data_IF_575380484965
#
_entry.id   IF_575380484965
#
_cell.length_a   1.000
_cell.length_b   1.000
_cell.length_c   1.000
_cell.angle_alpha   90.00
_cell.angle_beta   90.00
_cell.angle_gamma   90.00
#
_symmetry.space_group_name_H-M   'P 1'
#
loop_
_entity.id
_entity.type
_entity.pdbx_description
1 polymer ?
#
# COMPACT_ATOMS: atom_id res chain seq x y z
N UNK A 1 -42.54 41.71 -10.28
CA UNK A 1 -42.47 42.73 -11.38
C UNK A 1 -41.90 41.56 -12.10
N UNK A 2 -42.50 40.71 -13.14
CA UNK A 2 -42.72 40.80 -14.97
C UNK A 2 -41.50 40.84 -15.41
N UNK A 3 -41.61 39.99 -16.35
CA UNK A 3 -41.93 39.03 -17.63
C UNK A 3 -41.46 37.86 -18.22
N UNK A 4 -41.83 36.77 -18.36
CA UNK A 4 -42.51 36.17 -19.59
C UNK A 4 -41.95 36.55 -20.77
N UNK A 5 -41.91 35.11 -21.43
CA UNK A 5 -42.42 34.86 -22.68
C UNK A 5 -41.26 34.99 -24.22
N UNK A 6 -40.91 33.94 -24.89
CA UNK A 6 -42.00 33.08 -25.36
C UNK A 6 -41.27 32.33 -26.43
N UNK A 7 -41.47 31.08 -26.84
CA UNK A 7 -41.68 30.17 -28.06
C UNK A 7 -41.29 30.98 -29.61
N UNK A 8 -40.33 30.23 -30.03
CA UNK A 8 -40.52 30.20 -31.92
C UNK A 8 -39.76 28.83 -31.60
N UNK A 9 -41.56 28.26 -32.50
CA UNK A 9 -41.03 26.82 -33.52
C UNK A 9 -40.94 27.31 -34.69
N UNK A 10 -40.02 26.36 -35.24
CA UNK A 10 -39.96 26.42 -36.86
C UNK A 10 -39.19 25.21 -37.82
N UNK A 11 -40.43 24.50 -37.80
CA UNK A 11 -40.26 23.33 -38.70
C UNK A 11 -39.77 23.98 -40.63
N UNK A 12 -38.83 23.22 -40.81
CA UNK A 12 -38.61 23.58 -42.40
C UNK A 12 -38.36 21.53 -43.16
N UNK A 13 -40.02 21.33 -43.18
CA UNK A 13 -39.40 20.57 -43.92
C UNK A 13 -39.06 20.75 -45.88
N UNK A 14 -37.61 19.92 -46.44
CA UNK A 14 -37.38 20.10 -47.96
C UNK A 14 -37.27 18.70 -48.22
N UNK A 15 -37.79 17.70 -48.96
CA UNK A 15 -37.88 16.85 -50.55
C UNK A 15 -36.32 16.44 -50.62
N UNK A 16 -36.81 14.86 -50.55
CA UNK A 16 -35.98 14.05 -51.57
C UNK A 16 -35.27 14.11 -52.87
N UNK A 17 -33.91 14.28 -53.26
CA UNK A 17 -33.43 14.03 -54.37
C UNK A 17 -32.62 12.88 -54.46
N UNK A 18 -33.07 11.68 -54.90
CA UNK A 18 -32.20 10.35 -55.15
C UNK A 18 -31.31 10.81 -56.26
N UNK A 19 -29.68 11.06 -55.83
CA UNK A 19 -29.22 10.64 -56.78
C UNK A 19 -28.15 9.87 -56.00
N UNK A 20 -28.18 8.38 -57.83
CA UNK A 20 -27.31 7.32 -57.05
C UNK A 20 -26.01 7.82 -57.64
N UNK A 21 -25.27 7.65 -56.48
CA UNK A 21 -23.59 7.63 -56.58
C UNK A 21 -22.83 5.89 -55.57
N UNK A 22 -22.26 4.97 -56.98
CA UNK A 22 -21.80 4.04 -56.26
C UNK A 22 -20.62 4.60 -55.56
N UNK A 23 -20.43 4.53 -53.97
CA UNK A 23 -19.32 4.73 -53.24
C UNK A 23 -18.78 3.30 -53.54
N UNK A 24 -17.28 2.94 -53.75
CA UNK A 24 -16.38 2.38 -53.20
C UNK A 24 -16.18 2.44 -52.11
N UNK A 25 -15.98 0.76 -51.52
CA UNK A 25 -15.86 1.04 -49.98
C UNK A 25 -14.50 0.90 -49.97
N UNK A 26 -13.98 1.64 -49.59
CA UNK A 26 -12.58 2.25 -48.99
C UNK A 26 -12.49 0.83 -47.57
N UNK A 27 -11.77 0.03 -47.76
CA UNK A 27 -11.64 -1.00 -46.37
C UNK A 27 -10.67 0.32 -44.97
N UNK A 28 -11.27 1.12 -44.12
CA UNK A 28 -10.60 1.57 -43.65
C UNK A 28 -10.26 0.32 -42.74
N UNK A 29 -8.71 0.07 -42.30
CA UNK A 29 -8.37 -1.37 -41.45
C UNK A 29 -9.00 -0.43 -40.03
N UNK A 30 -9.84 -0.98 -39.87
CA UNK A 30 -10.56 -1.34 -38.61
C UNK A 30 -9.28 -1.86 -37.72
N UNK A 31 -8.23 -1.00 -36.91
CA UNK A 31 -7.38 -1.18 -35.53
C UNK A 31 -8.37 -2.41 -34.63
N UNK A 32 -9.16 -3.21 -34.94
CA UNK A 32 -9.42 -3.66 -33.80
C UNK A 32 -8.43 -3.97 -32.50
N UNK A 33 -8.56 -2.87 -31.75
CA UNK A 33 -8.00 -2.89 -30.13
C UNK A 33 -8.16 -4.30 -29.64
N UNK A 34 -7.23 -5.01 -30.29
CA UNK A 34 -7.49 -6.65 -29.49
C UNK A 34 -7.42 -5.92 -27.36
N UNK A 35 -8.38 -6.54 -27.01
CA UNK A 35 -8.60 -6.37 -25.51
C UNK A 35 -7.82 -7.75 -25.51
N UNK A 36 -6.42 -7.38 -25.09
CA UNK A 36 -5.52 -8.31 -24.44
C UNK A 36 -6.28 -9.06 -24.01
N UNK A 37 -6.34 -10.27 -24.35
CA UNK A 37 -7.31 -11.24 -23.32
C UNK A 37 -6.57 -12.08 -22.89
N UNK A 38 -5.57 -11.82 -22.17
CA UNK A 38 -4.78 -12.19 -20.94
C UNK A 38 -5.34 -13.08 -19.56
N UNK A 39 -4.74 -14.15 -18.95
CA UNK A 39 -5.29 -15.33 -18.05
C UNK A 39 -5.05 -14.15 -17.02
N UNK A 40 -5.84 -14.33 -15.53
CA UNK A 40 -5.56 -13.95 -14.43
C UNK A 40 -4.50 -13.96 -14.13
N UNK A 41 -3.41 -15.43 -14.04
CA UNK A 41 -2.27 -15.50 -13.88
C UNK A 41 -1.28 -14.39 -14.35
N UNK A 42 -1.53 -14.47 -16.16
CA UNK A 42 -0.75 -13.15 -16.71
C UNK A 42 -0.95 -12.04 -15.73
N UNK A 43 -1.98 -12.03 -15.74
CA UNK A 43 -2.36 -10.27 -15.38
C UNK A 43 -1.23 -9.87 -14.13
N UNK A 44 -1.54 -11.23 -12.89
CA UNK A 44 -1.09 -10.77 -11.56
C UNK A 44 0.87 -10.90 -12.00
N UNK A 45 1.15 -11.87 -13.50
CA UNK A 45 2.82 -11.84 -13.56
C UNK A 45 2.95 -10.60 -13.99
N UNK A 46 2.57 -9.58 -14.81
CA UNK A 46 2.48 -8.44 -15.43
C UNK A 46 2.36 -7.21 -13.95
N UNK A 47 1.69 -7.69 -13.01
CA UNK A 47 1.48 -6.97 -12.05
C UNK A 47 3.03 -6.86 -10.93
N UNK A 48 3.66 -8.10 -10.47
CA UNK A 48 4.96 -8.56 -10.40
C UNK A 48 6.00 -7.78 -10.65
N UNK A 49 5.99 -7.59 -11.91
CA UNK A 49 7.27 -7.32 -13.12
C UNK A 49 7.05 -5.38 -12.62
N UNK A 50 5.51 -4.72 -12.58
CA UNK A 50 5.51 -3.25 -12.45
C UNK A 50 5.85 -2.96 -11.31
N UNK A 51 5.67 -3.86 -10.21
CA UNK A 51 5.99 -4.21 -8.52
C UNK A 51 7.71 -3.69 -8.19
N UNK A 52 8.37 -4.42 -9.38
CA UNK A 52 9.77 -4.57 -9.23
C UNK A 52 10.09 -2.87 -9.24
N UNK A 53 9.62 -2.26 -9.74
CA UNK A 53 9.84 -0.68 -10.60
C UNK A 53 8.98 -0.25 -9.58
N UNK A 54 8.64 -0.53 -8.46
CA UNK A 54 7.60 0.87 -7.35
C UNK A 54 8.04 1.99 -7.12
N UNK A 55 9.34 2.04 -7.49
CA UNK A 55 9.95 3.62 -7.01
C UNK A 55 9.39 4.30 -8.19
N UNK A 56 8.67 3.63 -9.27
CA UNK A 56 8.23 4.75 -10.19
C UNK A 56 6.57 4.71 -9.77
N UNK A 57 5.72 5.57 -9.31
CA UNK A 57 4.43 5.39 -8.43
C UNK A 57 3.35 4.82 -10.42
N UNK A 58 3.96 5.29 -11.31
CA UNK A 58 3.21 5.19 -12.73
C UNK A 58 3.10 3.88 -13.14
N UNK A 59 4.39 3.17 -12.73
CA UNK A 59 4.57 1.81 -12.97
C UNK A 59 3.63 0.79 -11.73
N UNK A 60 3.87 1.24 -10.83
CA UNK A 60 2.89 0.44 -9.39
C UNK A 60 1.36 0.87 -10.09
N UNK A 61 0.93 1.98 -10.23
CA UNK A 61 -0.38 1.90 -10.72
C UNK A 61 -0.91 1.06 -11.83
N UNK A 62 -0.16 1.16 -13.11
CA UNK A 62 -0.50 -0.17 -13.39
C UNK A 62 0.16 -1.69 -13.06
N UNK A 63 0.91 -1.84 -12.29
CA UNK A 63 0.17 -3.10 -11.29
C UNK A 63 -0.98 -3.20 -10.77
N UNK A 64 -1.32 -2.33 -10.12
CA UNK A 64 -2.66 -2.32 -9.69
C UNK A 64 -3.59 -2.32 -10.37
N UNK A 65 -3.81 -1.54 -11.84
CA UNK A 65 -4.88 -1.94 -13.02
C UNK A 65 -4.77 -3.48 -13.17
N UNK A 66 -3.55 -4.37 -13.26
CA UNK A 66 -3.53 -5.07 -13.21
C UNK A 66 -3.89 -6.49 -12.38
N UNK A 67 -4.09 -5.73 -11.46
CA UNK A 67 -4.26 -6.92 -10.29
C UNK A 67 -5.98 -7.02 -10.46
N UNK A 68 -6.38 -5.45 -10.44
CA UNK A 68 -7.67 -5.24 -10.68
C UNK A 68 -8.42 -6.27 -11.67
N UNK A 69 -7.84 -6.03 -13.01
CA UNK A 69 -8.13 -7.10 -13.72
C UNK A 69 -7.87 -8.37 -14.02
N UNK A 70 -6.71 -9.01 -13.03
CA UNK A 70 -6.93 -10.27 -12.08
C UNK A 70 -8.09 -10.80 -11.29
N UNK A 71 -8.74 -10.01 -10.09
CA UNK A 71 -9.68 -9.84 -9.86
C UNK A 71 -11.10 -10.24 -10.51
N UNK A 72 -11.12 -9.46 -11.59
CA UNK A 72 -12.74 -8.90 -12.63
C UNK A 72 -12.42 -10.53 -13.20
N UNK A 73 -11.67 -10.87 -13.36
CA UNK A 73 -11.07 -12.57 -14.40
C UNK A 73 -11.66 -13.42 -12.97
N UNK A 74 -10.76 -13.50 -12.02
CA UNK A 74 -11.38 -14.82 -11.07
C UNK A 74 -11.56 -14.33 -9.76
N UNK A 75 -12.16 -13.89 -9.62
CA UNK A 75 -12.67 -13.11 -8.08
C UNK A 75 -12.36 -13.62 -6.72
N UNK A 76 -11.93 -15.33 -6.86
CA UNK A 76 -11.78 -16.13 -5.99
C UNK A 76 -9.90 -16.49 -5.75
N UNK A 77 -9.30 -15.38 -6.69
CA UNK A 77 -8.13 -15.20 -6.35
C UNK A 77 -7.36 -14.46 -5.53
N UNK A 78 -6.70 -15.42 -4.44
CA UNK A 78 -6.53 -14.93 -3.31
C UNK A 78 -4.76 -14.17 -3.71
N UNK A 79 -4.06 -14.85 -4.08
CA UNK A 79 -1.98 -13.71 -4.80
C UNK A 79 -2.96 -12.47 -5.53
N UNK A 80 -3.83 -12.09 -6.06
CA UNK A 80 -4.65 -11.24 -6.77
C UNK A 80 -5.26 -10.04 -5.40
N UNK A 81 -6.01 -10.46 -4.55
CA UNK A 81 -5.97 -9.83 -3.54
C UNK A 81 -5.10 -9.36 -2.53
N UNK A 82 -4.52 -10.29 -2.24
CA UNK A 82 -3.54 -9.90 -0.88
C UNK A 82 -2.53 -9.04 -1.61
N UNK A 83 -1.85 -9.38 -2.99
CA UNK A 83 -0.78 -8.16 -3.70
C UNK A 83 -1.42 -7.08 -3.96
N UNK A 84 -3.23 -6.63 -4.38
CA UNK A 84 -3.55 -5.33 -4.54
C UNK A 84 -3.62 -4.41 -3.23
N UNK A 85 -3.77 -5.09 -2.12
CA UNK A 85 -3.89 -4.62 -0.70
C UNK A 85 -2.59 -4.12 -0.62
N UNK A 86 -1.15 -4.71 -0.78
CA UNK A 86 0.08 -4.80 -0.95
C UNK A 86 0.37 -3.02 -1.31
N UNK A 87 -0.05 -3.40 -2.86
CA UNK A 87 0.26 -2.38 -3.77
C UNK A 87 -0.25 -0.94 -3.38
N UNK A 88 -1.80 -1.27 -3.19
CA UNK A 88 -2.74 0.41 -2.91
C UNK A 88 -1.99 0.47 -1.17
N UNK A 89 -1.52 -0.28 -0.41
CA UNK A 89 -0.72 0.77 0.78
C UNK A 89 0.70 0.92 0.23
N UNK A 90 1.77 0.79 -0.58
CA UNK A 90 2.47 1.15 -1.08
C UNK A 90 2.52 2.64 -1.79
N UNK A 91 1.39 2.47 -2.60
CA UNK A 91 0.94 3.57 -3.46
C UNK A 91 0.69 4.66 -2.22
N UNK A 92 -0.40 4.53 -1.15
CA UNK A 92 -0.80 5.33 -0.48
C UNK A 92 0.25 6.00 0.60
N UNK A 93 1.24 5.73 1.02
CA UNK A 93 2.74 5.95 1.47
C UNK A 93 3.45 6.57 0.62
N UNK A 94 3.47 6.85 -0.66
CA UNK A 94 4.43 7.45 -1.69
C UNK A 94 4.17 8.29 -2.14
N UNK A 95 2.73 8.47 -2.30
CA UNK A 95 1.92 9.79 -3.77
C UNK A 95 1.76 10.85 -2.52
N UNK A 96 2.55 12.02 -2.91
CA UNK A 96 1.97 13.22 -2.62
C UNK A 96 0.32 14.07 -2.60
N UNK A 97 -0.24 12.70 -3.43
CA UNK A 97 -1.38 13.52 -3.51
C UNK A 97 -2.50 12.61 -2.13
N UNK A 98 -2.43 14.04 -1.71
CA UNK A 98 -3.72 13.28 0.07
C UNK A 98 -5.23 12.43 -0.34
N UNK A 99 -5.44 12.87 -1.42
CA UNK A 99 -6.67 12.52 -1.97
C UNK A 99 -6.46 11.02 -2.23
N UNK A 100 -5.35 10.54 -3.43
CA UNK A 100 -4.98 9.43 -3.86
C UNK A 100 -4.63 8.69 -2.75
N UNK A 101 -4.12 9.37 -1.86
CA UNK A 101 -3.64 8.27 -0.48
C UNK A 101 -4.74 7.59 -0.08
N UNK A 102 -5.47 8.69 0.45
CA UNK A 102 -6.67 7.98 0.75
C UNK A 102 -7.88 7.06 0.78
N UNK A 103 -7.76 7.45 -0.87
CA UNK A 103 -8.74 5.92 -1.65
C UNK A 103 -7.62 4.81 -1.80
N UNK A 104 -6.54 4.94 -2.04
CA UNK A 104 -5.28 3.77 -2.12
C UNK A 104 -5.81 3.17 -0.82
N UNK A 105 -5.58 3.69 0.80
CA UNK A 105 -5.83 2.88 1.91
C UNK A 105 -7.50 2.39 1.75
N UNK A 106 -8.63 2.93 1.24
CA UNK A 106 -9.53 2.27 1.13
C UNK A 106 -9.06 1.04 0.92
N UNK A 107 -8.82 1.16 -0.65
CA UNK A 107 -9.15 0.03 -1.91
C UNK A 107 -7.99 -0.93 -1.39
N UNK A 108 -7.01 -0.65 -0.49
CA UNK A 108 -5.91 -2.12 0.30
C UNK A 108 -6.43 -2.61 1.26
N UNK A 109 -7.55 -1.69 1.82
CA UNK A 109 -8.44 -2.36 3.12
C UNK A 109 -9.63 -3.16 2.79
N UNK A 110 -9.95 -3.03 1.69
CA UNK A 110 -10.60 -3.65 0.54
C UNK A 110 -10.33 -4.91 0.35
N UNK A 111 -9.46 -4.61 -0.17
CA UNK A 111 -8.76 -5.78 -1.12
C UNK A 111 -8.12 -7.09 -0.13
N UNK A 112 -7.62 -6.90 0.95
CA UNK A 112 -7.05 -7.38 2.09
C UNK A 112 -8.64 -7.64 3.05
N UNK A 113 -9.11 -7.33 3.38
CA UNK A 113 -10.37 -8.21 3.57
C UNK A 113 -11.01 -9.44 2.55
N UNK A 114 -11.24 -9.08 1.61
CA UNK A 114 -11.18 -9.89 0.27
C UNK A 114 -10.47 -11.33 0.82
N UNK A 115 -8.90 -11.14 0.63
CA UNK A 115 -7.65 -11.81 0.56
C UNK A 115 -8.15 -12.88 2.03
N UNK A 116 -7.94 -12.00 3.17
CA UNK A 116 -8.40 -12.58 4.21
C UNK A 116 -9.91 -13.62 4.04
N UNK A 117 -11.07 -13.02 3.55
CA UNK A 117 -11.77 -13.88 3.49
C UNK A 117 -12.07 -15.44 2.66
N UNK A 118 -10.66 -14.94 1.47
CA UNK A 118 -10.29 -16.16 0.81
C UNK A 118 -9.46 -17.06 1.48
N UNK A 119 -9.05 -17.01 2.21
CA UNK A 119 -7.91 -17.93 2.61
C UNK A 119 -7.47 -17.14 4.08
N UNK A 120 -7.87 -17.38 5.20
CA UNK A 120 -7.33 -16.74 6.60
C UNK A 120 -7.03 -17.31 6.97
N UNK A 121 -5.76 -18.87 6.78
CA UNK A 121 -4.98 -19.43 7.09
C UNK A 121 -4.02 -19.00 6.41
N UNK A 122 -3.42 -18.01 5.52
CA UNK A 122 -2.79 -17.57 5.05
C UNK A 122 -1.96 -15.83 5.75
N UNK A 123 -0.84 -15.58 5.89
CA UNK A 123 -0.51 -14.64 7.05
C UNK A 123 -0.45 -13.00 5.95
N UNK A 124 -0.29 -13.65 4.41
CA UNK A 124 -0.15 -11.98 3.59
C UNK A 124 -1.52 -11.47 3.61
N UNK A 125 -2.35 -11.91 3.27
CA UNK A 125 -4.30 -10.97 3.77
C UNK A 125 -3.95 -10.32 4.89
N UNK A 126 -4.26 -11.25 6.01
CA UNK A 126 -3.98 -10.04 7.75
C UNK A 126 -2.53 -9.05 7.41
N UNK A 127 -1.68 -9.27 7.15
CA UNK A 127 -0.70 -8.52 7.09
C UNK A 127 -0.94 -7.26 6.32
N UNK A 128 -1.01 -7.02 5.30
CA UNK A 128 -1.25 -5.96 4.40
C UNK A 128 -2.90 -5.41 4.73
N UNK A 129 -3.74 -5.78 4.98
CA UNK A 129 -4.83 -5.38 5.89
C UNK A 129 -4.53 -4.96 6.98
N UNK A 130 -3.48 -5.31 8.24
CA UNK A 130 -3.78 -4.36 9.21
C UNK A 130 -2.23 -2.93 9.01
N UNK A 131 -1.60 -3.10 7.80
CA UNK A 131 -0.71 -2.11 7.61
C UNK A 131 -1.54 -0.89 6.59
N UNK A 132 -2.35 -1.79 6.20
CA UNK A 132 -3.39 -0.53 5.46
C UNK A 132 -4.28 0.24 6.57
N UNK A 133 -5.03 -0.84 7.18
CA UNK A 133 -5.18 0.29 8.76
C UNK A 133 -4.33 0.82 9.51
N UNK A 134 -3.08 0.53 9.73
CA UNK A 134 -2.23 1.12 10.39
C UNK A 134 -1.84 2.78 9.46
N UNK A 135 -1.59 2.64 7.81
CA UNK A 135 -1.64 3.69 7.54
C UNK A 135 -2.83 4.61 7.25
N UNK A 136 -3.66 4.62 7.33
CA UNK A 136 -5.18 5.18 7.08
C UNK A 136 -5.24 5.47 8.48
N UNK A 137 -4.99 5.48 9.84
CA UNK A 137 -5.30 5.83 11.13
C UNK A 137 -4.16 7.12 11.24
N UNK A 138 -3.38 6.77 10.67
CA UNK A 138 -2.13 8.34 10.57
C UNK A 138 -2.78 9.88 9.96
N UNK A 139 -3.68 9.35 9.12
CA UNK A 139 -4.60 10.19 8.52
C UNK A 139 -5.46 10.92 9.14
N UNK A 140 -6.24 9.80 10.27
CA UNK A 140 -7.31 10.48 11.06
C UNK A 140 -7.47 10.19 12.32
N UNK A 141 -7.28 10.79 13.43
CA UNK A 141 -6.76 10.81 14.97
C UNK A 141 -8.46 9.94 15.80
N UNK A 142 -9.57 10.33 14.47
CA UNK A 142 -10.80 9.75 15.52
C UNK A 142 -10.48 8.17 14.72
N UNK A 143 -10.35 8.08 13.88
CA UNK A 143 -10.33 6.68 13.05
C UNK A 143 -9.27 5.53 13.65
N UNK A 144 -7.92 6.55 13.91
CA UNK A 144 -6.70 6.06 14.13
C UNK A 144 -6.56 4.66 15.93
N UNK A 145 -7.54 5.61 17.13
CA UNK A 145 -8.12 5.15 18.01
C UNK A 145 -9.20 3.39 18.08
N UNK A 146 -9.57 4.12 16.97
CA UNK A 146 -10.88 2.55 17.08
C UNK A 146 -10.42 1.66 16.38
N UNK A 147 -8.92 1.83 14.77
CA UNK A 147 -8.13 0.48 14.85
C UNK A 147 -7.11 0.13 14.64
N UNK A 148 -7.22 0.78 16.11
CA UNK A 148 -5.49 0.27 17.07
C UNK A 148 -5.80 -1.55 17.39
N UNK A 149 -7.14 -1.78 17.26
CA UNK A 149 -7.10 -2.96 18.08
C UNK A 149 -7.72 -3.85 17.01
N UNK A 150 -7.79 -2.92 15.74
CA UNK A 150 -7.94 -4.08 14.32
C UNK A 150 -6.54 -4.20 13.78
N UNK A 151 -5.57 -3.43 13.75
CA UNK A 151 -4.66 -3.81 13.63
C UNK A 151 -3.43 -4.50 14.46
N UNK A 152 -3.80 -4.65 15.52
CA UNK A 152 -3.39 -5.66 16.71
C UNK A 152 -4.05 -6.88 16.15
N UNK A 153 -5.18 -7.12 16.17
CA UNK A 153 -5.94 -8.43 16.11
C UNK A 153 -5.39 -9.01 14.82
N UNK A 154 -5.25 -8.14 13.29
CA UNK A 154 -4.64 -8.73 12.14
C UNK A 154 -2.87 -8.84 12.36
N UNK A 155 -2.36 -8.60 12.93
CA UNK A 155 -0.69 -8.70 12.99
C UNK A 155 -0.48 -9.99 14.44
N UNK A 156 -1.16 -10.13 15.63
CA UNK A 156 -0.93 -11.25 16.30
C UNK A 156 -1.55 -12.58 15.29
N UNK A 157 -3.06 -12.12 14.43
CA UNK A 157 -2.74 -13.52 13.71
C UNK A 157 -1.91 -13.80 12.83
N UNK A 158 -0.49 -13.03 12.23
CA UNK A 158 0.54 -13.01 11.14
C UNK A 158 1.09 -13.59 12.62
N UNK A 159 1.29 -13.14 13.13
CA UNK A 159 2.81 -13.84 14.37
C UNK A 159 2.18 -15.36 14.61
N UNK A 160 0.62 -15.59 15.02
CA UNK A 160 0.60 -17.45 15.10
C UNK A 160 0.73 -17.76 14.12
N UNK A 161 0.48 -17.19 12.52
CA UNK A 161 0.91 -17.89 11.08
C UNK A 161 2.27 -18.32 11.32
N UNK A 162 2.53 -17.28 11.20
CA UNK A 162 4.19 -17.22 11.05
C UNK A 162 5.30 -15.96 11.20
N UNK A 163 5.47 -16.56 12.68
CA UNK A 163 6.56 -15.29 13.13
C UNK A 163 7.40 -14.07 12.12
N UNK A 164 8.37 -15.60 11.14
CA UNK A 164 9.24 -15.00 10.27
C UNK A 164 8.55 -14.04 9.40
N UNK A 165 7.58 -13.93 9.26
CA UNK A 165 6.34 -13.00 8.17
C UNK A 165 7.57 -11.72 7.37
N UNK A 166 7.89 -11.56 6.16
CA UNK A 166 8.75 -10.48 6.04
C UNK A 166 9.40 -9.95 6.82
N UNK A 167 10.33 -11.03 7.46
CA UNK A 167 11.31 -10.58 8.11
C UNK A 167 11.35 -9.82 9.40
N UNK A 168 9.88 -10.44 10.05
CA UNK A 168 9.47 -9.99 11.46
C UNK A 168 8.72 -8.37 11.57
N UNK A 169 8.34 -8.18 10.39
CA UNK A 169 7.66 -6.99 10.20
C UNK A 169 6.05 -7.54 10.62
N UNK A 170 5.75 -7.96 11.81
CA UNK A 170 4.32 -8.44 11.89
C UNK A 170 4.49 -7.71 13.22
N UNK A 171 6.20 -7.87 13.90
CA UNK A 171 6.43 -7.72 15.36
C UNK A 171 6.72 -6.33 15.41
N UNK A 172 7.53 -5.21 13.99
CA UNK A 172 7.59 -4.18 13.60
C UNK A 172 6.12 -3.32 14.11
N UNK A 173 5.42 -3.51 13.45
CA UNK A 173 4.18 -2.83 13.07
C UNK A 173 3.11 -3.33 14.94
N UNK A 174 3.26 -3.81 15.24
CA UNK A 174 2.98 -4.02 16.70
C UNK A 174 3.66 -3.04 17.27
N UNK A 175 5.05 -3.51 17.63
CA UNK A 175 5.59 -2.41 17.93
C UNK A 175 5.89 -1.05 17.58
N UNK A 176 5.17 -0.59 16.69
CA UNK A 176 4.59 0.99 16.07
C UNK A 176 3.41 1.42 16.58
N UNK A 177 2.36 0.16 17.01
CA UNK A 177 1.46 0.89 17.63
C UNK A 177 1.71 0.77 19.20
N UNK A 178 2.37 0.19 19.77
CA UNK A 178 2.63 0.66 21.21
C UNK A 178 3.53 1.87 21.19
N UNK A 179 4.29 1.60 20.68
CA UNK A 179 5.03 3.06 20.37
C UNK A 179 4.17 4.55 20.28
N UNK A 180 2.96 4.79 19.12
CA UNK A 180 2.56 5.87 18.82
C UNK A 180 1.13 6.03 19.06
N UNK A 181 0.35 5.24 19.81
CA UNK A 181 -0.98 5.19 20.33
C UNK A 181 -0.44 6.02 21.89
N UNK A 182 -1.84 6.11 21.71
CA UNK A 182 -1.61 7.11 23.42
C UNK A 182 -2.05 6.44 24.34
N UNK A 183 -1.63 6.31 25.08
CA UNK A 183 -1.33 5.06 26.55
C UNK A 183 -2.76 4.76 27.47
N UNK A 184 -3.67 5.95 26.97
CA UNK A 184 -5.19 5.44 27.38
C UNK A 184 -6.05 4.60 26.50
N UNK A 185 -5.14 4.63 25.01
CA UNK A 185 -5.61 3.15 23.95
C UNK A 185 -4.24 2.11 24.09
N UNK A 186 -3.27 2.21 25.14
CA UNK A 186 -2.47 1.08 25.11
C UNK A 186 -1.20 1.40 24.78
N UNK A 187 -0.05 2.59 24.49
CA UNK A 187 0.44 2.90 24.69
C UNK A 187 1.31 2.57 24.99
N UNK A 188 2.43 1.94 24.96
CA UNK A 188 3.46 1.97 25.50
C UNK A 188 5.34 1.36 24.98
N UNK A 189 5.92 2.49 25.04
CA UNK A 189 7.09 2.23 24.54
C UNK A 189 8.21 1.57 25.26
N UNK A 190 7.66 1.05 25.89
CA UNK A 190 8.59 0.11 26.25
C UNK A 190 8.18 -1.35 25.69
N UNK A 191 6.85 -1.45 25.85
CA UNK A 191 6.96 -2.77 24.94
C UNK A 191 6.67 -2.56 23.43
N UNK A 192 6.80 -1.43 23.25
CA UNK A 192 7.01 -1.05 21.83
C UNK A 192 9.04 -1.49 21.42
N UNK A 193 9.96 -1.16 22.23
CA UNK A 193 11.09 -2.05 22.32
C UNK A 193 11.32 -3.51 22.47
N UNK A 194 10.60 -3.83 23.37
CA UNK A 194 10.38 -5.59 23.80
C UNK A 194 10.04 -6.03 22.43
N UNK A 195 8.71 -6.09 21.75
CA UNK A 195 8.22 -6.58 20.32
C UNK A 195 8.93 -6.40 19.34
N UNK A 196 9.83 -5.15 19.23
CA UNK A 196 11.21 -5.21 18.07
C UNK A 196 12.25 -5.76 18.62
N UNK A 197 12.46 -6.13 19.66
CA UNK A 197 13.41 -6.35 19.86
C UNK A 197 13.91 -8.07 19.72
N UNK A 198 12.23 -8.52 19.98
CA UNK A 198 11.45 -10.37 19.72
C UNK A 198 11.72 -10.53 17.79
N UNK A 199 11.07 -9.36 17.35
CA UNK A 199 11.44 -9.46 15.87
C UNK A 199 12.54 -9.34 15.11
N UNK A 200 13.72 -9.29 16.10
CA UNK A 200 15.10 -9.11 15.50
C UNK A 200 15.40 -10.45 15.13
N UNK A 201 14.96 -11.38 15.88
CA UNK A 201 15.39 -13.22 15.74
C UNK A 201 14.82 -13.27 14.49
N UNK A 202 14.40 -12.93 13.74
CA UNK A 202 13.69 -13.34 12.37
C UNK A 202 13.91 -11.83 11.60
N UNK A 203 14.66 -11.14 12.13
CA UNK A 203 14.36 -9.75 10.91
C UNK A 203 15.75 -9.02 11.50
N UNK A 204 16.75 -10.12 11.25
CA UNK A 204 18.27 -9.09 11.14
C UNK A 204 17.97 -8.45 9.99
N UNK A 205 18.09 -8.50 9.38
CA UNK A 205 18.26 -7.91 7.49
C UNK A 205 17.00 -6.41 7.02
N UNK A 206 16.03 -6.65 7.83
CA UNK A 206 15.15 -5.66 8.11
C UNK A 206 15.59 -4.43 8.58
N UNK A 207 15.56 -3.50 7.27
CA UNK A 207 16.23 -2.12 7.64
C UNK A 207 15.29 -0.99 8.64
N UNK A 208 13.84 -1.56 8.28
CA UNK A 208 12.65 -0.59 8.80
C UNK A 208 12.72 -1.11 10.31
N UNK A 209 12.56 -2.40 10.83
CA UNK A 209 13.02 -2.87 11.92
C UNK A 209 13.98 -2.19 12.83
N UNK A 210 14.88 -2.03 12.70
CA UNK A 210 16.44 -1.66 12.76
C UNK A 210 15.74 0.05 12.81
N UNK A 211 15.13 0.52 12.69
CA UNK A 211 15.35 1.92 12.25
C UNK A 211 14.10 2.50 13.15
N UNK A 212 12.83 1.40 13.37
CA UNK A 212 11.24 2.08 14.46
C UNK A 212 11.86 1.60 15.50
N UNK A 213 13.01 0.52 15.89
CA UNK A 213 14.01 -0.08 17.60
C UNK A 213 14.45 1.21 17.40
N UNK A 214 15.01 1.57 16.71
CA UNK A 214 16.14 2.91 17.36
C UNK A 214 15.09 4.32 17.66
N UNK A 215 14.37 4.17 16.71
CA UNK A 215 13.30 5.27 17.46
C UNK A 215 12.07 4.78 18.98
N UNK A 216 12.26 3.50 18.72
CA UNK A 216 11.57 3.46 20.15
C UNK A 216 13.04 3.17 21.71
N UNK A 217 13.73 3.02 21.09
CA UNK A 217 15.15 3.39 22.21
C UNK A 217 15.24 4.90 22.31
N UNK A 218 15.41 5.99 21.53
CA UNK A 218 15.45 7.04 21.45
C UNK A 218 14.58 7.37 22.61
N UNK A 219 13.16 6.88 21.97
CA UNK A 219 11.85 7.42 23.47
C UNK A 219 11.76 6.94 24.76
N UNK A 220 12.35 5.91 24.71
CA UNK A 220 12.63 5.47 26.29
C UNK A 220 13.98 5.71 26.69
N UNK A 221 14.78 6.66 25.87
CA UNK A 221 16.22 7.38 26.64
C UNK A 221 17.38 6.08 26.61
N UNK A 222 17.28 5.35 25.54
CA UNK A 222 18.17 4.36 25.39
C UNK A 222 19.15 4.92 24.41
N UNK A 223 19.70 6.08 23.97
CA UNK A 223 20.09 6.55 22.96
C UNK A 223 21.40 5.48 22.62
N UNK A 224 22.10 5.04 23.45
CA UNK A 224 23.39 4.17 22.69
C UNK A 224 22.61 3.15 22.02
N UNK A 225 21.76 2.63 22.53
CA UNK A 225 21.38 1.20 21.93
C UNK A 225 20.66 1.96 20.75
N UNK A 226 20.12 3.05 20.38
CA UNK A 226 19.67 3.77 19.06
C UNK A 226 20.91 3.91 18.15
N UNK A 227 21.80 4.32 18.29
CA UNK A 227 22.90 4.69 17.53
C UNK A 227 23.36 3.34 17.17
N UNK A 228 23.42 2.23 17.84
CA UNK A 228 23.75 1.33 17.50
C UNK A 228 22.88 0.49 16.16
N UNK A 229 21.39 0.00 16.39
CA UNK A 229 20.65 0.15 15.32
C UNK A 229 20.49 0.75 14.40
N UNK A 230 20.65 2.04 14.40
CA UNK A 230 21.25 3.24 13.32
C UNK A 230 22.38 2.63 12.22
N UNK A 231 23.66 2.61 13.17
CA UNK A 231 24.71 2.39 12.36
C UNK A 231 24.38 1.04 11.81
N UNK A 232 23.71 0.05 12.35
CA UNK A 232 23.60 -1.36 11.62
C UNK A 232 22.74 -0.92 9.83
N UNK A 233 22.19 -0.25 10.47
CA UNK A 233 21.10 -0.26 8.69
C UNK A 233 22.62 0.19 7.98
N UNK A 234 23.04 1.41 8.25
CA UNK A 234 23.93 2.19 7.45
C UNK A 234 25.30 0.83 7.22
N UNK A 235 25.52 0.24 7.26
CA UNK A 235 26.49 -1.00 7.09
C UNK A 235 25.94 -1.95 6.90
N UNK A 236 24.57 -2.24 6.42
CA UNK A 236 23.50 -3.62 5.41
C UNK A 236 23.93 -3.41 4.42
N UNK A 237 24.04 -4.23 4.10
CA UNK A 237 23.77 -4.92 2.11
C UNK A 237 22.43 -5.05 1.93
N UNK A 238 21.96 -4.07 0.97
CA UNK A 238 20.41 -4.16 0.67
C UNK A 238 20.29 -5.17 -0.12
N UNK A 239 19.40 -6.22 0.30
CA UNK A 239 18.48 -7.19 -0.94
C UNK A 239 18.17 -6.51 -2.24
N UNK A 240 18.54 -6.32 -3.31
CA UNK A 240 18.18 -6.23 -4.54
C UNK A 240 16.39 -5.15 -4.58
N UNK A 241 15.99 -6.60 -4.08
CA UNK A 241 14.29 -6.82 -4.45
C UNK A 241 14.12 -5.63 -3.46
N UNK A 242 14.96 -4.90 -1.88
CA UNK A 242 14.42 -4.34 -1.18
C UNK A 242 15.03 -3.02 -1.11
N UNK A 243 15.55 -2.71 -2.41
CA UNK A 243 16.39 -0.82 -2.60
C UNK A 243 15.50 -0.08 -2.21
N UNK A 244 14.35 0.11 -2.83
CA UNK A 244 13.81 1.48 -2.57
C UNK A 244 13.72 1.60 -1.09
N UNK A 245 13.28 0.32 -0.08
CA UNK A 245 12.90 0.43 1.23
C UNK A 245 14.00 0.55 1.98
N UNK A 246 15.47 0.25 1.42
CA UNK A 246 16.41 -0.08 2.16
C UNK A 246 17.28 1.88 1.89
N UNK A 247 17.16 2.16 0.99
CA UNK A 247 17.02 3.70 1.06
C UNK A 247 16.74 4.43 1.62
N UNK A 248 15.24 4.38 1.94
CA UNK A 248 14.55 5.00 2.86
C UNK A 248 14.67 5.38 4.01
N UNK A 249 15.23 3.55 4.60
CA UNK A 249 15.71 3.61 5.79
C UNK A 249 16.61 4.08 6.16
N UNK A 250 17.88 3.98 5.35
CA UNK A 250 19.35 4.59 5.32
C UNK A 250 19.41 6.32 5.43
N UNK A 251 17.96 7.09 4.55
CA UNK A 251 18.21 8.18 4.47
C UNK A 251 17.33 8.86 6.13
N UNK A 252 16.54 8.12 6.51
CA UNK A 252 15.68 8.19 7.82
C UNK A 252 17.27 8.06 9.14
N UNK A 253 17.51 6.85 9.10
CA UNK A 253 18.67 6.57 10.18
C UNK A 253 19.62 7.46 10.47
N UNK A 254 20.35 7.95 8.98
CA UNK A 254 21.56 8.93 9.25
C UNK A 254 20.98 10.17 9.65
N UNK A 255 19.62 11.01 9.27
CA UNK A 255 19.02 11.79 9.70
C UNK A 255 18.74 11.55 11.42
N UNK A 256 18.17 10.65 11.94
CA UNK A 256 18.05 10.55 13.70
C UNK A 256 19.35 10.04 14.08
N UNK A 257 20.48 9.30 13.62
CA UNK A 257 21.31 9.47 14.25
C UNK A 257 22.24 11.00 14.14
N UNK A 258 22.17 11.74 13.66
CA UNK A 258 22.51 13.33 13.36
C UNK A 258 21.80 13.72 14.65
N UNK A 259 20.46 13.89 15.13
CA UNK A 259 19.95 14.41 15.88
C UNK A 259 20.33 14.00 17.27
N UNK A 260 20.39 12.49 17.17
CA UNK A 260 21.13 12.26 18.46
C UNK A 260 22.48 12.77 19.00
N UNK A 261 23.33 12.81 17.88
CA UNK A 261 24.83 13.21 18.06
C UNK A 261 24.81 14.67 18.51
N UNK A 262 23.85 15.37 18.02
CA UNK A 262 23.71 17.04 17.99
C UNK A 262 23.14 17.23 19.26
N UNK A 263 21.82 16.28 20.42
CA UNK A 263 21.43 16.45 21.36
C UNK A 263 22.15 16.53 22.73
N UNK A 264 23.55 15.64 22.05
CA UNK A 264 24.27 15.12 23.57
C UNK A 264 25.88 16.63 23.58
#
# INVERSE_FOLDING_TARGET
>A
MRDVNRYIVLAISIALMLSGAACNKANSPQQSFSANNTSAAEDIANADQFYAQRADLMQLRRGIVSLRQALTKDPGNYDAAWKLSKFNYYLAIHTDNSNESDQAFKDGISAGKTAVQLQNEKPDGHFWLGANYGGAAKHSTIQGLATVNDIRSEMETVLRLDQGYQDGSAYMVVGLVYLNAPGIVGGDPKKAVQEMEDGLRFGEPNAFLHLHLAEAYKKVGRDDDARRELKKILSMTPDPNYQPEYKEASSAAQKLLDQIDHAD
#
